data_IF_041078024441
#
_entry.id   IF_041078024441
#
_cell.length_a   1.000
_cell.length_b   1.000
_cell.length_c   1.000
_cell.angle_alpha   90.00
_cell.angle_beta   90.00
_cell.angle_gamma   90.00
#
_symmetry.space_group_name_H-M   'P 1'
#
loop_
_entity.id
_entity.type
_entity.pdbx_description
1 polymer ?
#
# COMPACT_ATOMS: atom_id res chain seq x y z
N UNK A 1 -7.11 -5.55 28.31
CA UNK A 1 -8.13 -6.27 28.10
C UNK A 1 -9.99 -5.95 28.20
N UNK A 2 -10.38 -5.02 27.32
CA UNK A 2 -11.43 -4.73 27.24
C UNK A 2 -12.73 -5.74 26.22
N UNK A 3 -13.43 -6.31 26.86
CA UNK A 3 -14.24 -7.46 25.73
C UNK A 3 -15.00 -6.59 25.24
N UNK A 4 -14.56 -6.51 24.03
CA UNK A 4 -15.93 -6.02 22.71
C UNK A 4 -17.27 -6.76 23.06
N UNK A 5 -17.72 -7.56 23.87
CA UNK A 5 -19.01 -7.98 24.05
C UNK A 5 -19.93 -6.64 25.02
N UNK A 6 -19.38 -6.01 25.83
CA UNK A 6 -20.08 -5.26 26.83
C UNK A 6 -20.42 -3.75 26.17
N UNK A 7 -19.42 -3.27 25.25
CA UNK A 7 -19.78 -1.58 24.65
C UNK A 7 -21.53 -1.71 24.17
N UNK A 8 -22.07 -0.58 24.34
CA UNK A 8 -23.17 -0.13 23.46
C UNK A 8 -22.63 -0.01 21.78
N UNK A 9 -23.33 -0.39 20.75
CA UNK A 9 -23.64 -0.38 19.74
C UNK A 9 -22.83 1.19 18.90
N UNK A 10 -23.50 2.18 19.76
CA UNK A 10 -23.42 3.69 19.68
C UNK A 10 -21.89 4.12 19.93
N UNK A 11 -21.35 3.38 20.94
CA UNK A 11 -19.92 3.50 22.02
C UNK A 11 -19.02 3.16 20.79
N UNK A 12 -19.38 1.73 20.44
CA UNK A 12 -18.30 1.08 19.23
C UNK A 12 -18.31 1.79 18.25
N UNK A 13 -19.03 2.51 17.28
CA UNK A 13 -19.26 3.55 16.46
C UNK A 13 -18.59 4.41 16.59
N UNK A 14 -18.53 5.15 17.60
CA UNK A 14 -17.74 6.70 18.02
C UNK A 14 -16.66 6.51 18.45
N UNK A 15 -15.81 5.38 18.77
CA UNK A 15 -14.73 4.55 19.08
C UNK A 15 -14.21 3.93 17.77
N UNK A 16 -14.55 3.54 17.30
CA UNK A 16 -14.11 2.98 15.93
C UNK A 16 -14.00 4.56 14.72
N UNK A 17 -14.68 5.37 14.83
CA UNK A 17 -14.58 6.36 13.95
C UNK A 17 -13.41 7.11 14.52
N UNK A 18 -13.21 7.39 15.80
CA UNK A 18 -12.11 8.27 16.73
C UNK A 18 -10.68 7.40 16.39
N UNK A 19 -10.96 5.81 16.10
CA UNK A 19 -9.09 5.31 15.87
C UNK A 19 -9.03 5.36 14.58
N UNK A 20 -10.40 5.39 13.12
CA UNK A 20 -9.65 5.76 12.03
C UNK A 20 -9.07 6.91 11.82
N UNK A 21 -9.84 7.94 12.61
CA UNK A 21 -9.48 9.10 12.33
C UNK A 21 -8.21 9.36 12.85
N UNK A 22 -7.80 8.95 14.46
CA UNK A 22 -6.36 8.89 14.59
C UNK A 22 -5.33 8.27 13.70
N UNK A 23 -5.56 7.11 12.90
CA UNK A 23 -4.92 6.39 12.01
C UNK A 23 -4.52 7.01 11.01
N UNK A 24 -5.47 7.78 10.39
CA UNK A 24 -4.97 8.77 8.93
C UNK A 24 -4.57 9.88 9.81
N UNK A 25 -4.90 10.58 10.64
CA UNK A 25 -3.74 11.74 11.16
C UNK A 25 -2.47 11.51 11.63
N UNK A 26 -2.18 10.26 12.02
CA UNK A 26 -0.86 9.89 12.92
C UNK A 26 0.19 9.61 11.72
N UNK A 27 1.39 10.83 11.66
CA UNK A 27 2.57 10.86 10.51
C UNK A 27 3.24 9.64 10.41
N UNK A 28 3.65 8.34 11.60
CA UNK A 28 4.00 6.98 11.11
C UNK A 28 3.16 6.04 10.81
N UNK A 29 1.56 6.32 11.11
CA UNK A 29 1.21 4.93 10.39
C UNK A 29 1.10 4.57 9.02
N UNK A 30 1.66 3.66 8.28
CA UNK A 30 1.60 3.34 7.01
C UNK A 30 0.57 1.65 6.94
N UNK A 31 0.30 0.95 8.09
CA UNK A 31 0.24 -0.36 8.26
C UNK A 31 -1.32 0.17 8.09
N UNK A 32 -2.60 -0.24 7.26
CA UNK A 32 -3.93 0.29 7.23
C UNK A 32 -4.92 -1.14 7.20
N UNK A 33 -3.76 -1.76 7.00
CA UNK A 33 -4.84 -3.65 7.08
C UNK A 33 -4.65 -3.79 8.49
N UNK A 34 -3.79 -4.08 9.13
CA UNK A 34 -3.87 -4.12 10.80
C UNK A 34 -5.45 -3.42 11.13
N UNK A 35 -5.77 -2.51 10.81
CA UNK A 35 -6.86 -1.32 11.55
C UNK A 35 -7.87 -2.16 10.90
N UNK A 36 -7.83 -2.44 9.54
CA UNK A 36 -9.06 -2.71 8.50
C UNK A 36 -9.43 -4.35 9.15
N UNK A 37 -8.56 -4.67 9.60
CA UNK A 37 -8.79 -6.22 10.19
C UNK A 37 -9.53 -6.50 11.86
N UNK A 38 -9.76 -5.28 12.40
CA UNK A 38 -9.92 -4.72 13.55
C UNK A 38 -11.81 -5.22 13.88
N UNK A 39 -12.22 -6.10 14.26
CA UNK A 39 -13.94 -6.35 14.34
C UNK A 39 -14.64 -4.82 14.84
N UNK A 40 -14.03 -3.86 15.30
CA UNK A 40 -14.76 -2.57 16.08
C UNK A 40 -14.86 -1.93 14.33
N UNK A 41 -14.22 -1.85 13.36
CA UNK A 41 -14.88 -1.21 12.21
C UNK A 41 -16.08 -1.64 11.63
N UNK A 42 -16.68 -3.41 11.78
CA UNK A 42 -17.76 -3.93 11.48
C UNK A 42 -18.80 -2.78 11.75
N UNK A 43 -18.54 -2.33 12.50
CA UNK A 43 -19.84 -1.59 13.18
C UNK A 43 -20.00 -0.06 12.94
N UNK A 44 -19.13 -0.18 12.16
CA UNK A 44 -19.42 1.05 10.81
C UNK A 44 -20.00 0.82 9.71
N UNK A 45 -19.83 -0.45 9.34
CA UNK A 45 -20.61 -0.81 7.72
C UNK A 45 -22.06 -0.33 8.07
N UNK A 46 -22.76 0.02 6.98
CA UNK A 46 -24.03 0.25 6.77
C UNK A 46 -24.52 1.59 7.48
N UNK A 47 -23.53 2.34 8.55
CA UNK A 47 -23.51 3.68 9.06
C UNK A 47 -23.18 4.91 8.14
N UNK A 48 -23.41 6.14 8.65
CA UNK A 48 -23.23 7.05 7.64
C UNK A 48 -22.37 7.62 7.32
N UNK A 49 -21.21 6.88 8.56
CA UNK A 49 -19.63 6.94 8.64
C UNK A 49 -19.12 5.86 7.42
N UNK A 50 -19.65 4.94 7.09
CA UNK A 50 -19.12 3.88 5.85
C UNK A 50 -17.93 4.75 4.85
N UNK A 51 -17.81 6.42 4.43
CA UNK A 51 -17.04 6.62 3.96
C UNK A 51 -15.44 6.53 4.66
N UNK A 52 -15.72 6.22 5.94
CA UNK A 52 -14.04 6.12 6.22
C UNK A 52 -13.53 4.97 6.18
N UNK A 53 -14.46 4.00 6.20
CA UNK A 53 -13.79 2.86 5.94
C UNK A 53 -13.19 2.63 4.14
N UNK A 54 -14.40 3.30 3.61
CA UNK A 54 -13.82 3.34 2.02
C UNK A 54 -12.34 4.12 1.64
N UNK A 55 -12.41 5.13 2.66
CA UNK A 55 -11.04 6.28 2.28
C UNK A 55 -9.91 5.16 2.75
N UNK A 56 -10.24 4.26 4.24
CA UNK A 56 -9.05 3.87 4.52
C UNK A 56 -8.78 2.53 3.91
N UNK A 57 -9.25 2.11 3.21
CA UNK A 57 -9.13 0.73 2.29
C UNK A 57 -8.39 1.65 0.94
N UNK A 58 -9.19 2.91 0.63
CA UNK A 58 -7.80 3.43 -0.45
C UNK A 58 -6.57 3.89 0.01
N UNK A 59 -6.32 4.04 1.17
CA UNK A 59 -5.10 4.15 1.75
C UNK A 59 -4.48 3.45 1.40
N UNK A 60 -5.29 2.09 2.14
CA UNK A 60 -4.15 0.60 2.45
C UNK A 60 -4.05 -0.02 0.52
N UNK A 61 -4.60 0.59 -0.41
CA UNK A 61 -4.04 0.21 -1.66
C UNK A 61 -3.03 1.00 -2.44
N UNK A 62 -3.22 2.20 -1.97
CA UNK A 62 -2.77 3.60 -2.58
C UNK A 62 -3.26 4.06 -3.78
N UNK A 63 -4.76 3.94 -4.00
CA UNK A 63 -5.35 4.75 -4.90
C UNK A 63 -5.96 6.17 -4.40
N UNK A 64 -5.13 6.82 -5.31
CA UNK A 64 -4.73 8.22 -5.49
C UNK A 64 -6.29 8.53 -5.92
N UNK A 65 -6.98 7.84 -6.76
CA UNK A 65 -8.69 8.44 -7.58
C UNK A 65 -9.44 7.98 -6.92
N UNK A 66 -9.70 7.40 -5.79
CA UNK A 66 -10.59 7.13 -4.92
C UNK A 66 -10.51 8.29 -3.93
N UNK A 67 -9.18 8.81 -3.63
CA UNK A 67 -8.81 9.00 -2.60
C UNK A 67 -9.55 10.64 -2.98
N UNK A 68 -9.11 11.09 -3.73
CA UNK A 68 -9.81 12.40 -4.73
C UNK A 68 -11.49 12.14 -5.16
N UNK A 69 -12.14 11.30 -5.78
CA UNK A 69 -13.48 11.27 -5.22
C UNK A 69 -14.40 11.14 -4.35
N UNK A 70 -13.64 10.54 -2.86
CA UNK A 70 -13.89 10.92 -1.58
C UNK A 70 -13.74 11.76 -0.91
N UNK A 71 -13.26 13.33 -1.70
CA UNK A 71 -12.65 14.83 -1.18
C UNK A 71 -13.90 14.85 -0.70
N UNK A 72 -15.03 15.71 -1.35
CA UNK A 72 -16.45 16.20 -1.10
C UNK A 72 -17.02 15.70 0.34
N UNK A 73 -16.71 14.48 0.48
CA UNK A 73 -17.14 13.84 1.74
C UNK A 73 -16.30 13.95 2.69
N UNK A 74 -15.39 13.71 2.76
CA UNK A 74 -14.12 13.77 3.92
C UNK A 74 -13.70 15.22 4.71
N UNK A 75 -14.18 16.07 3.38
CA UNK A 75 -14.00 17.75 4.04
C UNK A 75 -14.63 18.51 4.50
N UNK A 76 -15.72 17.30 5.12
CA UNK A 76 -16.96 18.13 5.89
C UNK A 76 -16.22 18.10 7.22
N UNK A 77 -15.09 17.32 7.68
CA UNK A 77 -14.70 17.04 8.82
C UNK A 77 -13.55 18.07 8.94
N UNK A 78 -13.24 18.98 10.22
CA UNK A 78 -12.22 20.40 10.33
C UNK A 78 -11.17 19.50 10.56
N UNK A 79 -11.08 18.08 11.29
CA UNK A 79 -9.70 17.77 11.39
C UNK A 79 -8.87 17.56 10.26
N UNK A 80 -9.73 17.06 8.66
CA UNK A 80 -9.40 16.02 7.67
C UNK A 80 -8.75 17.29 7.03
N UNK A 81 -9.51 18.27 7.45
CA UNK A 81 -9.44 19.21 6.12
C UNK A 81 -8.29 20.09 6.99
N UNK A 82 -7.97 20.32 7.96
CA UNK A 82 -6.56 20.82 8.24
C UNK A 82 -5.60 19.94 8.11
N UNK A 83 -5.61 18.66 8.21
CA UNK A 83 -4.49 17.66 7.71
C UNK A 83 -5.00 17.24 6.22
N UNK A 84 -5.05 17.88 5.50
CA UNK A 84 -5.12 17.29 3.53
C UNK A 84 -3.77 17.57 3.22
N UNK A 85 -3.17 18.52 3.32
CA UNK A 85 -1.49 18.43 2.91
C UNK A 85 -0.73 17.23 3.35
N UNK A 86 -1.25 16.80 5.07
CA UNK A 86 -0.58 15.31 5.20
C UNK A 86 -1.36 13.82 4.90
N UNK A 87 -2.63 14.27 4.32
CA UNK A 87 -3.17 13.03 4.03
C UNK A 87 -2.53 12.64 2.81
N UNK A 88 -2.62 14.11 1.53
CA UNK A 88 -1.74 14.08 0.60
C UNK A 88 -0.98 13.38 -0.07
N UNK A 89 0.31 13.65 0.79
CA UNK A 89 1.40 13.03 0.77
C UNK A 89 1.52 11.64 1.28
N UNK A 90 0.92 11.14 2.27
CA UNK A 90 0.50 10.00 2.42
C UNK A 90 0.18 9.09 1.93
N UNK A 91 -1.27 9.19 1.17
CA UNK A 91 -1.84 8.65 0.49
C UNK A 91 -0.80 8.29 -1.34
N UNK A 92 0.39 9.32 -1.92
CA UNK A 92 0.88 9.38 -2.64
C UNK A 92 2.44 8.49 -2.09
N UNK A 93 2.57 8.62 -0.60
CA UNK A 93 3.53 7.25 -0.48
C UNK A 93 3.18 6.03 -0.27
N UNK A 94 2.13 5.98 -0.43
CA UNK A 94 1.23 4.50 -0.14
C UNK A 94 1.12 3.99 -1.40
N UNK A 95 0.78 4.91 -2.16
CA UNK A 95 0.86 4.70 -4.56
C UNK A 95 2.21 4.52 -4.64
N UNK A 96 3.37 4.95 -3.76
CA UNK A 96 4.38 4.77 -4.41
C UNK A 96 5.01 3.15 -3.92
N UNK A 97 4.49 2.92 -2.36
CA UNK A 97 4.92 1.30 -1.83
C UNK A 97 4.07 0.48 -3.11
N UNK A 98 2.95 0.91 -2.98
CA UNK A 98 2.44 -0.58 -4.27
C UNK A 98 2.83 -0.41 -5.48
N UNK A 99 3.14 0.77 -6.31
CA UNK A 99 3.80 0.43 -7.59
C UNK A 99 4.87 -0.60 -7.25
N UNK A 100 5.80 -0.49 -6.63
CA UNK A 100 7.10 -1.14 -6.00
C UNK A 100 6.85 -2.16 -5.65
N UNK A 101 6.06 -2.79 -5.30
CA UNK A 101 5.47 -4.38 -4.92
C UNK A 101 4.46 -4.89 -6.17
N UNK A 102 4.11 -4.21 -6.79
CA UNK A 102 3.90 -4.73 -8.39
C UNK A 102 4.44 -4.95 -8.92
N UNK A 103 5.85 -3.95 -9.11
CA UNK A 103 6.89 -4.20 -10.40
C UNK A 103 7.25 -5.30 -9.60
N UNK A 104 7.87 -5.84 -8.90
CA UNK A 104 7.59 -7.55 -8.96
C UNK A 104 9.45 -7.45 -8.72
N UNK A 105 10.26 -8.37 -9.94
CA UNK A 105 11.40 -8.81 -10.26
C UNK A 105 11.99 -7.48 -10.52
N UNK A 106 11.80 -6.72 -11.49
CA UNK A 106 12.55 -6.23 -12.45
C UNK A 106 13.07 -4.63 -11.59
N UNK A 107 11.90 -4.13 -10.21
CA UNK A 107 11.84 -3.33 -9.31
C UNK A 107 12.25 -2.17 -9.77
N UNK A 108 12.39 -1.49 -10.59
CA UNK A 108 12.90 -0.14 -11.83
C UNK A 108 11.23 0.25 -12.17
N UNK A 109 11.36 1.49 -11.54
CA UNK A 109 9.63 2.25 -12.08
C UNK A 109 10.64 3.62 -12.66
N UNK A 110 9.72 4.21 -13.89
CA UNK A 110 9.74 4.76 -14.65
C UNK A 110 9.31 6.25 -13.85
N UNK A 111 10.01 7.58 -14.04
CA UNK A 111 9.27 8.62 -13.25
C UNK A 111 7.92 9.18 -13.74
N UNK A 112 7.86 9.14 -15.00
CA UNK A 112 6.47 9.35 -15.96
C UNK A 112 5.65 8.71 -15.44
N UNK A 113 5.76 7.00 -14.88
CA UNK A 113 4.63 5.55 -14.93
C UNK A 113 4.21 5.98 -13.42
N UNK A 114 5.38 6.77 -12.57
CA UNK A 114 4.98 6.86 -11.11
C UNK A 114 4.42 8.50 -10.50
N UNK A 115 4.61 9.67 -11.90
CA UNK A 115 3.91 10.51 -11.87
C UNK A 115 2.36 10.99 -12.35
N UNK A 116 2.08 9.59 -13.56
CA UNK A 116 0.64 8.78 -13.88
C UNK A 116 -0.04 8.48 -12.96
N UNK A 117 0.46 7.54 -12.35
CA UNK A 117 -0.38 7.17 -10.82
C UNK A 117 -0.52 7.69 -9.45
N UNK A 118 0.68 8.58 -9.05
CA UNK A 118 0.77 9.72 -8.32
C UNK A 118 0.12 11.29 -7.91
N UNK A 119 0.08 11.53 -9.87
CA UNK A 119 -0.92 12.40 -10.24
C UNK A 119 -0.47 14.02 -9.34
N UNK A 120 0.94 13.55 -9.96
CA UNK A 120 2.55 14.80 -9.25
C UNK A 120 3.15 15.30 -10.25
N UNK A 121 3.54 16.32 -10.04
CA UNK A 121 4.23 16.42 -11.61
C UNK A 121 6.01 15.87 -11.24
N UNK A 122 6.57 15.75 -12.69
CA UNK A 122 7.50 14.77 -12.42
C UNK A 122 8.82 15.37 -11.27
N UNK A 123 9.37 17.01 -11.10
CA UNK A 123 10.17 17.63 -10.22
C UNK A 123 9.52 17.11 -9.21
N UNK A 124 8.25 16.75 -8.44
CA UNK A 124 8.25 15.75 -7.24
C UNK A 124 8.34 14.95 -6.84
N UNK A 125 8.85 13.82 -7.23
CA UNK A 125 8.59 12.50 -7.59
C UNK A 125 9.94 12.11 -7.21
N UNK A 126 11.23 13.26 -7.27
CA UNK A 126 12.80 12.63 -6.46
C UNK A 126 12.40 12.99 -5.21
N UNK A 127 11.48 14.12 -4.92
CA UNK A 127 11.10 14.81 -3.43
C UNK A 127 10.68 13.60 -2.80
N UNK A 128 9.51 13.21 -3.47
CA UNK A 128 8.44 12.03 -3.10
C UNK A 128 9.76 10.80 -2.57
N UNK A 129 10.26 9.95 -3.25
CA UNK A 129 11.46 9.04 -3.27
C UNK A 129 11.98 9.02 -1.93
N UNK A 130 12.72 10.39 -2.07
CA UNK A 130 13.75 10.86 -1.47
C UNK A 130 13.27 10.39 0.65
N UNK A 131 11.71 11.11 0.31
CA UNK A 131 11.42 10.93 1.27
C UNK A 131 10.66 9.43 2.24
N UNK A 132 10.73 8.93 0.83
CA UNK A 132 10.10 7.32 1.17
C UNK A 132 11.12 6.73 1.68
N UNK A 133 12.14 6.95 1.20
CA UNK A 133 13.65 6.28 1.03
C UNK A 133 13.93 7.08 3.48
N UNK A 134 14.02 8.15 3.77
CA UNK A 134 14.18 8.92 4.69
C UNK A 134 13.27 8.10 5.77
N UNK A 135 12.02 7.81 5.60
CA UNK A 135 11.16 6.96 6.58
C UNK A 135 11.11 5.64 6.57
N UNK A 136 12.05 5.19 5.75
CA UNK A 136 12.33 3.96 5.82
C UNK A 136 11.98 2.60 5.24
N UNK A 137 10.61 3.52 5.02
CA UNK A 137 9.68 2.41 4.28
C UNK A 137 10.04 1.53 2.84
N UNK A 138 11.03 1.84 1.99
CA UNK A 138 11.41 1.49 1.00
C UNK A 138 12.95 1.59 1.17
N UNK A 139 13.97 0.75 0.16
CA UNK A 139 15.32 1.18 0.24
C UNK A 139 15.58 0.70 -1.54
N UNK A 140 16.33 1.68 -2.14
CA UNK A 140 16.84 1.37 -3.65
C UNK A 140 17.68 2.81 -3.87
N UNK A 141 17.89 2.94 -5.04
CA UNK A 141 18.64 4.30 -5.61
C UNK A 141 17.92 4.95 -6.38
N UNK A 142 18.31 6.29 -6.98
CA UNK A 142 17.24 6.98 -7.74
C UNK A 142 18.69 7.12 -8.89
N UNK A 143 18.08 7.08 -9.99
CA UNK A 143 18.70 7.33 -11.49
C UNK A 143 17.80 8.56 -11.95
N UNK A 144 18.30 9.39 -11.37
CA UNK A 144 18.09 10.82 -12.46
C UNK A 144 18.17 11.26 -13.41
N UNK A 145 19.17 10.83 -14.09
CA UNK A 145 19.40 11.01 -15.39
C UNK A 145 18.94 9.44 -16.66
N UNK A 146 18.60 8.66 -15.89
CA UNK A 146 17.39 7.78 -16.65
C UNK A 146 16.40 7.96 -16.55
N UNK A 147 15.32 8.91 -15.38
CA UNK A 147 14.08 8.81 -14.60
C UNK A 147 13.60 7.98 -14.05
N UNK A 148 14.99 6.98 -13.05
CA UNK A 148 14.53 5.31 -12.77
C UNK A 148 14.45 5.75 -11.29
N UNK A 149 13.53 4.71 -10.79
CA UNK A 149 13.73 4.53 -9.34
C UNK A 149 14.09 2.81 -9.33
N UNK A 150 15.17 2.48 -8.78
CA UNK A 150 15.31 1.16 -8.72
C UNK A 150 15.55 0.54 -7.21
N UNK A 151 14.31 0.11 -7.02
CA UNK A 151 14.03 -0.25 -5.50
C UNK A 151 13.78 -1.59 -4.73
N UNK A 152 15.13 -2.14 -4.55
CA UNK A 152 15.76 -3.03 -3.97
C UNK A 152 14.54 -3.55 -2.86
N UNK A 153 13.87 -3.10 -1.81
CA UNK A 153 13.36 -3.38 -0.73
C UNK A 153 12.02 -2.49 -0.46
N UNK A 154 10.96 -3.51 -0.22
CA UNK A 154 10.05 -2.60 0.53
C UNK A 154 9.50 -2.87 1.89
N UNK A 155 8.94 -2.17 2.51
CA UNK A 155 8.47 -2.50 4.03
C UNK A 155 7.12 -3.43 4.13
N UNK A 156 7.11 -4.69 4.76
CA UNK A 156 6.05 -5.44 4.55
C UNK A 156 4.90 -4.83 5.77
N UNK A 157 3.76 -5.05 4.85
CA UNK A 157 2.10 -4.67 5.42
C UNK A 157 1.58 -5.74 4.80
N UNK A 158 0.42 -5.52 5.78
CA UNK A 158 -0.89 -6.60 5.46
C UNK A 158 -1.43 -6.63 3.98
N UNK A 159 -1.01 -7.57 3.87
CA UNK A 159 -1.96 -7.79 2.11
C UNK A 159 -3.09 -7.84 2.11
N UNK A 160 -3.60 -7.25 0.62
CA UNK A 160 -4.99 -7.70 0.10
C UNK A 160 -5.18 -8.83 -0.26
N UNK A 161 -6.42 -9.59 -0.26
CA UNK A 161 -6.44 -10.61 -0.69
C UNK A 161 -5.81 -10.96 -2.68
N UNK A 162 -6.16 -9.66 -3.23
CA UNK A 162 -5.82 -9.82 -4.33
C UNK A 162 -4.21 -9.39 -4.70
N UNK A 163 -3.14 -8.95 -3.95
CA UNK A 163 -1.91 -8.93 -3.70
C UNK A 163 -1.33 -10.04 -2.99
N UNK A 164 -2.07 -11.03 -2.37
CA UNK A 164 -1.92 -12.24 -1.96
C UNK A 164 -1.92 -13.29 -3.28
N UNK A 165 -2.54 -13.42 -4.30
CA UNK A 165 -3.01 -13.91 -5.97
C UNK A 165 -1.78 -13.65 -6.56
N UNK A 166 -0.92 -12.59 -6.61
CA UNK A 166 -0.15 -11.94 -7.64
C UNK A 166 1.47 -12.65 -6.72
N UNK A 167 1.29 -12.73 -5.65
CA UNK A 167 2.40 -13.70 -4.88
C UNK A 167 2.24 -14.91 -5.39
N UNK A 168 1.16 -15.49 -4.92
CA UNK A 168 0.85 -17.05 -5.30
C UNK A 168 1.71 -17.47 -7.17
N UNK A 169 0.98 -16.50 -8.02
CA UNK A 169 1.29 -16.52 -9.22
C UNK A 169 2.86 -16.52 -9.57
N UNK A 170 3.06 -15.42 -8.57
CA UNK A 170 4.90 -15.43 -8.76
C UNK A 170 5.83 -16.84 -8.20
N UNK A 171 5.08 -17.05 -7.13
CA UNK A 171 5.77 -18.55 -6.60
C UNK A 171 5.63 -19.46 -7.42
N UNK A 172 4.13 -19.41 -7.95
CA UNK A 172 4.50 -21.05 -8.84
C UNK A 172 5.06 -20.39 -10.87
N UNK A 173 5.34 -19.50 -11.14
CA UNK A 173 6.18 -18.99 -11.83
C UNK A 173 7.53 -19.55 -11.48
N UNK A 174 8.32 -19.25 -10.30
CA UNK A 174 9.77 -19.59 -9.94
C UNK A 174 9.74 -21.09 -9.67
N UNK A 175 8.63 -21.46 -8.99
CA UNK A 175 8.57 -22.84 -9.04
C UNK A 175 8.58 -23.73 -10.45
N UNK A 176 7.90 -22.75 -11.64
CA UNK A 176 7.81 -23.58 -12.99
C UNK A 176 9.46 -23.50 -13.64
N UNK A 177 10.22 -22.41 -12.68
CA UNK A 177 11.56 -21.95 -13.93
C UNK A 177 12.75 -23.40 -12.88
N UNK A 178 12.19 -23.07 -11.97
CA UNK A 178 13.18 -24.48 -10.78
C UNK A 178 13.01 -25.70 -11.85
N UNK A 179 11.75 -25.88 -12.18
CA UNK A 179 11.57 -27.83 -12.75
C UNK A 179 11.93 -27.59 -13.86
N UNK A 180 12.11 -26.04 -15.00
CA UNK A 180 13.12 -26.32 -15.90
C UNK A 180 14.61 -26.14 -15.78
N UNK A 181 14.77 -25.89 -15.24
CA UNK A 181 16.05 -25.99 -14.72
C UNK A 181 16.96 -27.75 -14.44
N UNK A 182 16.08 -27.89 -13.47
CA UNK A 182 16.08 -29.70 -13.09
C UNK A 182 15.78 -30.35 -14.04
N UNK A 183 14.94 -30.38 -15.04
CA UNK A 183 14.92 -31.11 -16.33
C UNK A 183 16.01 -30.87 -17.21
N UNK A 184 16.52 -29.79 -17.29
CA UNK A 184 18.04 -29.48 -18.20
C UNK A 184 19.13 -29.77 -17.45
N UNK A 185 19.24 -29.86 -16.00
CA UNK A 185 19.95 -30.69 -15.67
C UNK A 185 20.33 -32.20 -15.62
N UNK A 186 18.94 -32.71 -15.66
CA UNK A 186 19.05 -34.18 -15.72
C UNK A 186 19.29 -34.74 -17.09
N UNK A 187 19.07 -33.61 -17.99
CA UNK A 187 18.93 -34.09 -19.60
C UNK A 187 20.65 -34.11 -19.75
N UNK A 188 21.90 -33.05 -19.64
CA UNK A 188 22.68 -32.85 -19.35
C UNK A 188 23.52 -33.75 -18.70
N UNK A 189 23.55 -34.36 -17.48
CA UNK A 189 23.86 -35.09 -16.57
C UNK A 189 23.77 -36.61 -17.61
N UNK A 190 22.77 -36.78 -17.73
CA UNK A 190 22.27 -38.27 -18.61
C UNK A 190 23.64 -38.36 -19.85
N UNK A 191 23.92 -37.13 -20.30
CA UNK A 191 25.13 -37.08 -21.47
C UNK A 191 26.17 -37.27 -20.93
N UNK A 192 26.50 -37.23 -19.73
CA UNK A 192 27.54 -37.43 -18.62
C UNK A 192 28.07 -38.17 -18.00
N UNK A 193 26.61 -38.83 -17.60
CA UNK A 193 26.70 -40.19 -17.05
C UNK A 193 26.95 -41.50 -17.85
N UNK A 194 26.81 -41.25 -18.73
CA UNK A 194 26.80 -42.88 -19.76
C UNK A 194 28.20 -42.55 -21.29
#
# INVERSE_FOLDING_TARGET
CIDNSSIPLKEKAERAFNLGLAALLAENVYNFGEILQHPVLDALKDTREQWLIDLLQAFNVGDVEKYEALKPVWQVQPDLRMAETILKKKITLLCLMDMIFAAGGTRALSFNDVATRTKLPLDQIELLAMHALSLGLIRGSIDQVDEKLNMHWVKPRVLDLRQVATLKKRLDQWTNDVKQMSTLVEQQAGDILS
#
